data_IF_681193452969
#
_entry.id   IF_681193452969
#
_cell.length_a   1.000
_cell.length_b   1.000
_cell.length_c   1.000
_cell.angle_alpha   90.00
_cell.angle_beta   90.00
_cell.angle_gamma   90.00
#
_symmetry.space_group_name_H-M   'P 1'
#
loop_
_entity.id
_entity.type
_entity.pdbx_description
1 polymer ?
#
# COMPACT_ATOMS: atom_id res chain seq x y z
N UNK A 1 27.06 10.85 2.39
CA UNK A 1 25.59 10.79 2.81
C UNK A 1 25.24 11.66 1.42
N UNK A 2 25.21 12.77 1.25
CA UNK A 2 25.12 13.66 -0.17
C UNK A 2 24.55 12.66 -1.30
N UNK A 3 24.77 11.81 -1.81
CA UNK A 3 24.64 11.06 -3.36
C UNK A 3 23.25 10.27 -2.89
N UNK A 4 22.91 9.81 -1.57
CA UNK A 4 21.56 9.24 -1.20
C UNK A 4 20.72 10.74 -1.55
N UNK A 5 20.82 11.63 -0.82
CA UNK A 5 20.08 12.72 -0.54
C UNK A 5 19.39 12.70 -2.02
N UNK A 6 20.28 13.08 -2.63
CA UNK A 6 20.20 13.77 -4.14
C UNK A 6 19.42 12.57 -4.76
N UNK A 7 19.55 11.08 -4.70
CA UNK A 7 18.94 10.06 -5.56
C UNK A 7 17.24 9.85 -4.54
N UNK A 8 17.12 10.66 -3.16
CA UNK A 8 16.14 10.66 -2.80
C UNK A 8 15.57 11.64 -3.39
N UNK A 9 15.72 13.15 -3.21
CA UNK A 9 14.83 13.71 -3.85
C UNK A 9 14.37 14.00 -5.25
N UNK A 10 15.09 12.70 -6.25
CA UNK A 10 14.67 13.17 -7.57
C UNK A 10 13.87 12.49 -7.78
N UNK A 11 13.89 11.53 -6.98
CA UNK A 11 12.95 10.17 -6.65
C UNK A 11 11.59 11.27 -6.14
N UNK A 12 11.86 11.67 -5.40
CA UNK A 12 10.50 12.20 -4.35
C UNK A 12 9.87 13.35 -5.98
N UNK A 13 11.25 13.62 -6.77
CA UNK A 13 10.24 14.57 -7.26
C UNK A 13 9.46 14.15 -8.88
N UNK A 14 10.25 13.31 -8.74
CA UNK A 14 9.99 12.37 -10.61
C UNK A 14 8.54 11.69 -9.70
N UNK A 15 8.45 11.03 -8.77
CA UNK A 15 7.02 10.32 -8.19
C UNK A 15 5.66 11.32 -8.18
N UNK A 16 6.35 12.56 -8.09
CA UNK A 16 5.25 13.50 -7.65
C UNK A 16 4.79 14.12 -8.88
N UNK A 17 5.61 13.84 -9.61
CA UNK A 17 5.55 14.40 -11.41
C UNK A 17 4.66 12.72 -12.13
N UNK A 18 4.59 11.70 -11.81
CA UNK A 18 3.79 10.76 -11.71
C UNK A 18 2.53 10.94 -11.29
N UNK A 19 2.49 11.10 -10.40
CA UNK A 19 0.98 10.71 -9.51
C UNK A 19 0.48 12.04 -10.16
N UNK A 20 0.88 12.79 -10.27
CA UNK A 20 -0.09 14.45 -11.55
C UNK A 20 -0.68 13.24 -12.58
N UNK A 21 -0.30 12.36 -13.68
CA UNK A 21 -0.55 11.85 -14.53
C UNK A 21 -1.05 10.47 -14.34
N UNK A 22 -0.99 9.90 -13.10
CA UNK A 22 -1.26 8.57 -12.57
C UNK A 22 -2.82 8.80 -11.75
N UNK A 23 -3.91 8.41 -12.59
CA UNK A 23 -5.16 8.94 -11.93
C UNK A 23 -5.15 7.26 -10.86
N UNK A 24 -4.93 6.52 -10.69
CA UNK A 24 -4.73 5.97 -9.76
C UNK A 24 -4.12 6.58 -8.47
N UNK A 25 -2.97 6.79 -8.67
CA UNK A 25 -1.25 7.50 -7.82
C UNK A 25 -1.43 7.37 -6.34
N UNK A 26 -1.25 7.70 -5.74
CA UNK A 26 -0.53 7.02 -4.27
C UNK A 26 -1.11 8.07 -2.92
N UNK A 27 -1.11 7.51 -1.92
CA UNK A 27 -2.01 8.37 -0.91
C UNK A 27 -3.25 8.17 -0.43
N UNK A 28 -3.86 9.64 0.09
CA UNK A 28 -5.31 9.27 0.54
C UNK A 28 -6.15 9.47 -0.49
N UNK A 29 -7.35 8.93 -0.45
CA UNK A 29 -8.91 8.97 -1.01
C UNK A 29 -9.27 10.01 -0.92
N UNK A 30 -9.53 10.86 -1.76
CA UNK A 30 -10.73 11.60 -1.27
C UNK A 30 -12.40 11.28 -1.80
N UNK A 31 -12.85 11.60 -1.46
CA UNK A 31 -14.77 11.02 -1.37
C UNK A 31 -14.91 11.64 -3.29
N UNK A 32 -14.48 12.65 -3.53
CA UNK A 32 -14.76 13.21 -5.27
C UNK A 32 -13.86 12.76 -5.71
N UNK A 33 -12.90 11.81 -5.49
CA UNK A 33 -11.68 11.13 -6.44
C UNK A 33 -12.17 9.33 -6.53
N UNK A 34 -13.03 9.05 -5.71
CA UNK A 34 -13.68 7.53 -5.52
C UNK A 34 -13.90 6.93 -6.93
N UNK A 35 -14.41 7.85 -7.21
CA UNK A 35 -15.19 7.00 -8.53
C UNK A 35 -14.49 7.02 -10.00
N UNK A 36 -13.61 7.92 -10.17
CA UNK A 36 -12.83 8.13 -11.46
C UNK A 36 -11.22 7.45 -11.05
N UNK A 37 -11.15 6.96 -9.80
CA UNK A 37 -9.97 6.38 -9.24
C UNK A 37 -10.58 4.71 -9.09
N UNK A 38 -11.38 4.33 -8.65
CA UNK A 38 -12.64 3.02 -8.99
C UNK A 38 -12.31 2.61 -10.49
N UNK A 39 -12.55 3.61 -11.61
CA UNK A 39 -13.13 3.19 -12.98
C UNK A 39 -11.36 3.33 -13.78
N UNK A 40 -10.48 3.72 -13.17
CA UNK A 40 -9.03 4.17 -13.54
C UNK A 40 -8.62 2.17 -12.98
N UNK A 41 -8.75 1.91 -12.30
CA UNK A 41 -8.43 0.53 -11.51
C UNK A 41 -8.67 -0.67 -12.07
N UNK A 42 -10.25 -0.28 -12.82
CA UNK A 42 -10.85 -1.71 -13.65
C UNK A 42 -10.39 -2.04 -14.70
N UNK A 43 -10.04 -0.46 -15.38
CA UNK A 43 -9.38 -0.33 -16.49
C UNK A 43 -8.16 -0.96 -16.87
N UNK A 44 -7.45 -0.77 -15.63
CA UNK A 44 -5.89 -0.82 -15.53
C UNK A 44 -5.60 -2.60 -15.84
N UNK A 45 -4.72 -3.30 -16.48
CA UNK A 45 -4.22 -4.52 -16.34
C UNK A 45 -3.17 -4.72 -15.48
N UNK A 46 -3.38 -6.04 -14.85
CA UNK A 46 -2.28 -6.45 -13.52
C UNK A 46 -0.86 -6.15 -13.53
N UNK A 47 -0.33 -5.70 -14.79
CA UNK A 47 0.72 -5.32 -15.08
C UNK A 47 1.28 -3.79 -14.81
N UNK A 48 0.29 -3.00 -14.75
CA UNK A 48 0.26 -1.95 -15.58
C UNK A 48 1.11 -1.06 -14.12
N UNK A 49 2.16 -0.46 -14.11
CA UNK A 49 2.99 0.39 -13.82
C UNK A 49 2.97 1.59 -15.02
N UNK A 50 2.75 2.53 -13.87
CA UNK A 50 3.40 4.32 -14.97
C UNK A 50 5.30 4.31 -15.23
N UNK A 51 5.62 3.71 -16.41
CA UNK A 51 7.11 3.85 -16.67
C UNK A 51 7.90 4.75 -15.79
N UNK A 52 7.46 5.85 -15.33
CA UNK A 52 7.68 7.19 -14.64
C UNK A 52 8.32 6.66 -13.13
N UNK A 53 7.43 5.54 -12.84
CA UNK A 53 7.63 4.74 -11.61
C UNK A 53 9.07 3.69 -11.08
N UNK A 54 8.98 3.49 -12.54
CA UNK A 54 10.22 2.44 -12.84
C UNK A 54 12.02 3.29 -12.72
N UNK A 55 11.65 4.47 -13.34
CA UNK A 55 13.10 5.67 -13.74
C UNK A 55 13.33 5.98 -12.44
N UNK A 56 12.04 6.38 -11.58
CA UNK A 56 12.09 7.26 -10.09
C UNK A 56 13.11 6.08 -9.17
N UNK A 57 12.72 4.65 -9.24
CA UNK A 57 13.77 4.44 -8.15
C UNK A 57 14.78 3.20 -8.46
N UNK A 58 15.33 4.12 -9.25
CA UNK A 58 16.87 3.84 -10.05
C UNK A 58 17.85 4.89 -9.38
N UNK A 59 17.01 5.85 -9.37
CA UNK A 59 18.06 7.16 -8.72
C UNK A 59 18.47 6.86 -6.95
N UNK A 60 17.15 6.48 -6.34
CA UNK A 60 18.15 6.26 -5.21
C UNK A 60 18.96 5.22 -4.96
N UNK A 61 18.72 4.23 -5.72
CA UNK A 61 19.54 3.01 -5.97
C UNK A 61 20.88 3.40 -6.49
N UNK A 62 21.07 3.98 -7.24
CA UNK A 62 22.18 4.81 -7.76
C UNK A 62 23.12 5.46 -7.04
N UNK A 63 21.98 6.29 -5.77
CA UNK A 63 22.46 7.16 -4.78
C UNK A 63 22.90 6.26 -4.19
N UNK A 64 22.70 5.31 -3.58
CA UNK A 64 23.33 4.30 -2.56
C UNK A 64 24.53 3.41 -3.08
N UNK A 65 24.53 3.13 -4.03
CA UNK A 65 26.21 2.38 -4.41
C UNK A 65 27.04 3.83 -4.88
N UNK A 66 26.85 4.86 -4.99
CA UNK A 66 27.82 5.88 -5.39
C UNK A 66 28.04 6.28 -3.99
N UNK A 67 27.15 6.27 -2.93
CA UNK A 67 27.77 6.25 -1.34
C UNK A 67 28.58 5.89 -0.97
N UNK A 68 28.37 4.01 -0.77
CA UNK A 68 29.43 3.22 -0.15
C UNK A 68 30.24 2.72 -1.01
N UNK A 69 30.92 3.77 -1.40
CA UNK A 69 32.75 4.27 -1.63
C UNK A 69 33.56 3.28 -1.47
N UNK A 70 33.37 2.39 -0.27
CA UNK A 70 34.25 1.47 0.46
C UNK A 70 34.42 0.05 0.39
N UNK A 71 33.10 0.00 0.10
CA UNK A 71 32.85 -1.82 -0.08
C UNK A 71 32.94 -2.39 -1.52
N UNK A 72 32.93 -3.23 -1.64
CA UNK A 72 33.26 -4.29 -2.48
C UNK A 72 32.34 -3.83 -3.60
N UNK A 73 32.29 -4.08 -5.30
CA UNK A 73 31.34 -3.22 -6.22
C UNK A 73 29.94 -4.33 -6.41
N UNK A 74 30.32 -5.52 -6.00
CA UNK A 74 29.27 -6.64 -6.04
C UNK A 74 28.34 -6.22 -4.61
N UNK A 75 28.47 -5.94 -3.16
CA UNK A 75 28.27 -5.62 -2.17
C UNK A 75 27.12 -4.09 -2.60
N UNK A 76 27.91 -3.13 -3.12
CA UNK A 76 27.22 -2.11 -3.33
C UNK A 76 25.80 -1.67 -4.60
N UNK A 77 26.08 -2.62 -5.12
CA UNK A 77 25.21 -3.00 -6.52
C UNK A 77 24.06 -4.01 -5.98
N UNK A 78 24.13 -4.74 -5.25
CA UNK A 78 23.29 -5.70 -3.85
C UNK A 78 22.16 -4.61 -3.20
N UNK A 79 22.95 -3.99 -2.87
CA UNK A 79 22.05 -3.09 -1.65
C UNK A 79 21.23 -2.22 -2.64
N UNK A 80 21.94 -1.23 -3.49
CA UNK A 80 21.11 -0.33 -4.66
C UNK A 80 20.14 -1.17 -5.20
N UNK A 81 20.09 -1.92 -5.71
CA UNK A 81 18.98 -2.90 -6.56
C UNK A 81 18.38 -3.20 -5.18
N UNK A 82 18.49 -3.69 -4.34
CA UNK A 82 17.61 -4.28 -3.25
C UNK A 82 16.79 -2.94 -2.78
N UNK A 83 17.23 -1.65 -2.72
CA UNK A 83 16.60 -0.62 -2.24
C UNK A 83 15.22 -0.03 -3.73
N UNK A 84 15.92 0.09 -4.85
CA UNK A 84 14.91 -0.25 -5.90
C UNK A 84 13.85 -0.92 -5.88
N UNK A 85 13.88 -2.01 -5.57
CA UNK A 85 13.19 -3.29 -5.61
C UNK A 85 12.21 -2.95 -4.24
N UNK A 86 12.32 -2.64 -3.39
CA UNK A 86 12.13 -2.02 -2.39
C UNK A 86 10.94 -1.31 -2.52
N UNK A 87 11.55 -0.31 -3.19
CA UNK A 87 10.81 1.14 -3.16
C UNK A 87 10.05 1.25 -4.37
N UNK A 88 9.90 0.06 -5.37
CA UNK A 88 8.99 -0.08 -6.40
C UNK A 88 8.14 -1.41 -5.78
N UNK A 89 8.30 -2.21 -5.25
CA UNK A 89 6.88 -2.77 -4.79
C UNK A 89 6.29 -2.41 -3.92
N UNK A 90 6.67 -1.24 -2.79
CA UNK A 90 6.09 -0.94 -2.10
C UNK A 90 5.55 0.35 -2.89
N UNK A 91 5.60 0.84 -3.92
CA UNK A 91 5.19 1.99 -4.98
C UNK A 91 3.87 1.56 -5.78
N UNK A 92 4.26 0.06 -5.60
CA UNK A 92 3.37 -1.38 -6.70
C UNK A 92 2.10 -1.27 -5.80
N UNK A 93 2.27 -1.79 -4.69
CA UNK A 93 1.65 -2.31 -3.65
C UNK A 93 0.53 -1.55 -2.95
N UNK A 94 0.89 -0.32 -3.07
CA UNK A 94 0.18 1.10 -2.49
C UNK A 94 -0.74 1.67 -3.35
N UNK A 95 -0.21 1.70 -4.55
CA UNK A 95 -1.01 1.84 -5.64
C UNK A 95 -2.02 0.95 -5.70
N UNK A 96 -1.92 0.02 -6.06
CA UNK A 96 -3.27 -1.37 -6.50
C UNK A 96 -4.19 -1.07 -5.63
N UNK A 97 -3.61 -1.11 -3.85
CA UNK A 97 -4.52 -1.17 -2.80
C UNK A 97 -5.17 0.26 -2.40
N UNK A 98 -4.78 1.03 -3.26
CA UNK A 98 -5.52 2.21 -3.16
C UNK A 98 -7.02 2.20 -4.10
N UNK A 99 -6.25 1.72 -5.87
CA UNK A 99 -7.09 1.62 -7.04
C UNK A 99 -8.44 0.76 -6.33
N UNK A 100 -8.09 -0.57 -5.67
CA UNK A 100 -8.95 -1.68 -5.00
C UNK A 100 -10.06 -1.18 -3.68
N UNK A 101 -9.11 -0.34 -2.68
CA UNK A 101 -9.97 0.63 -1.61
C UNK A 101 -11.11 1.27 -2.60
N UNK A 102 -10.98 1.95 -3.79
CA UNK A 102 -11.79 3.06 -4.35
C UNK A 102 -12.96 1.77 -5.00
N UNK A 103 -12.71 1.27 -5.36
CA UNK A 103 -13.84 0.14 -6.17
C UNK A 103 -14.60 -0.27 -5.08
N UNK A 104 -14.17 -1.05 -3.87
CA UNK A 104 -14.80 -1.32 -2.57
C UNK A 104 -16.09 -0.14 -1.86
N UNK A 105 -15.18 1.13 -1.93
CA UNK A 105 -16.14 2.22 -1.41
C UNK A 105 -16.94 2.24 -2.38
N UNK A 106 -16.90 2.17 -3.66
CA UNK A 106 -18.16 2.18 -4.65
C UNK A 106 -19.23 1.33 -4.34
N UNK A 107 -18.50 0.21 -4.32
CA UNK A 107 -19.61 -0.85 -4.06
C UNK A 107 -20.47 -0.75 -2.99
N UNK A 108 -19.75 -0.46 -1.66
CA UNK A 108 -20.11 -0.28 -0.87
C UNK A 108 -21.27 0.97 -0.22
N UNK A 109 -21.01 2.03 -1.19
CA UNK A 109 -21.87 3.00 -0.93
C UNK A 109 -23.13 2.94 -1.84
N UNK A 110 -22.97 1.97 -3.03
CA UNK A 110 -24.19 1.34 -3.69
C UNK A 110 -25.00 0.53 -2.74
N UNK A 111 -24.61 -0.30 -1.74
CA UNK A 111 -24.73 -1.40 -0.94
C UNK A 111 -25.86 -0.61 0.00
N UNK A 112 -25.04 0.59 0.66
CA UNK A 112 -25.71 1.18 1.76
C UNK A 112 -26.73 2.13 1.11
N UNK A 113 -26.67 2.46 -0.11
CA UNK A 113 -27.90 3.37 -0.69
C UNK A 113 -27.15 4.95 -0.24
N UNK A 114 -25.79 4.72 0.19
CA UNK A 114 -25.22 6.60 1.27
C UNK A 114 -24.44 6.85 0.18
N UNK A 115 -24.76 8.01 -0.47
CA UNK A 115 -23.92 9.03 -1.11
C UNK A 115 -23.59 10.47 -0.67
N UNK A 116 -22.80 10.24 -0.15
CA UNK A 116 -22.24 11.79 1.22
C UNK A 116 -22.27 12.71 0.10
N UNK A 117 -23.21 14.03 0.26
CA UNK A 117 -22.73 15.09 -0.77
C UNK A 117 -20.96 15.93 -0.36
N UNK A 118 -20.05 15.44 -1.00
CA UNK A 118 -18.76 16.65 -0.57
C UNK A 118 -18.12 15.14 -0.71
N UNK A 119 -16.62 16.37 -0.81
CA UNK A 119 -15.35 15.59 -0.41
C UNK A 119 -15.58 14.88 0.73
N UNK A 120 -16.15 14.19 1.52
CA UNK A 120 -15.82 13.83 3.19
C UNK A 120 -15.92 11.88 2.63
N UNK A 121 -15.10 11.54 3.01
CA UNK A 121 -14.76 9.74 2.87
C UNK A 121 -15.15 9.49 4.32
N UNK A 122 -16.42 9.00 4.18
CA UNK A 122 -17.18 8.60 5.68
C UNK A 122 -16.83 6.41 5.33
N UNK A 123 -15.54 6.35 4.69
CA UNK A 123 -14.96 4.90 5.27
C UNK A 123 -14.49 4.87 6.69
N UNK A 124 -14.70 3.75 7.24
CA UNK A 124 -14.16 4.20 8.95
C UNK A 124 -12.92 5.04 9.51
N UNK A 125 -12.75 5.60 9.86
CA UNK A 125 -11.54 6.37 9.67
C UNK A 125 -10.25 4.58 10.53
N UNK A 126 -10.31 4.01 10.91
CA UNK A 126 -9.89 2.55 11.09
C UNK A 126 -9.81 1.87 10.15
N UNK A 127 -10.56 1.84 9.03
CA UNK A 127 -10.42 0.93 7.53
C UNK A 127 -9.03 2.19 6.54
N UNK A 128 -9.52 2.89 7.41
CA UNK A 128 -8.16 3.87 6.56
C UNK A 128 -6.71 3.75 7.03
N UNK A 129 -6.49 3.46 8.48
CA UNK A 129 -5.44 3.57 9.27
C UNK A 129 -4.96 1.89 8.93
N UNK A 130 -5.68 1.14 7.95
CA UNK A 130 -4.96 -0.40 8.15
C UNK A 130 -4.86 -0.03 6.53
N UNK A 131 -5.50 0.40 5.79
CA UNK A 131 -5.37 0.09 3.99
C UNK A 131 -4.17 1.04 3.46
N UNK A 132 -4.04 2.21 4.29
CA UNK A 132 -3.23 3.18 3.89
C UNK A 132 -1.77 3.05 4.61
N UNK A 133 -1.48 1.74 5.39
CA UNK A 133 -0.14 1.08 5.64
C UNK A 133 0.28 -0.01 4.03
N UNK A 134 1.70 0.69 4.36
CA UNK A 134 2.45 -1.04 3.29
C UNK A 134 1.96 -1.99 3.78
N UNK A 135 1.87 -2.92 2.82
CA UNK A 135 1.77 -4.21 2.85
C UNK A 135 2.61 -5.09 4.10
N UNK A 136 2.09 -6.24 4.56
CA UNK A 136 2.85 -6.74 5.55
C UNK A 136 4.36 -7.16 4.63
N UNK A 137 3.74 -7.73 3.69
CA UNK A 137 5.55 -8.14 2.28
C UNK A 137 6.62 -7.20 2.80
N UNK A 138 5.90 -5.51 2.50
CA UNK A 138 6.66 -4.46 2.15
C UNK A 138 7.51 -4.27 3.65
N UNK A 139 6.90 -4.14 4.56
CA UNK A 139 7.82 -3.89 6.23
C UNK A 139 9.12 -5.19 6.12
N UNK A 140 8.69 -6.86 5.81
CA UNK A 140 9.54 -7.37 5.85
C UNK A 140 10.75 -7.35 4.56
N UNK A 141 10.26 -6.80 3.62
CA UNK A 141 11.25 -6.48 2.34
C UNK A 141 11.99 -4.97 3.14
N UNK A 142 11.36 -3.99 3.41
CA UNK A 142 12.22 -3.14 4.12
C UNK A 142 13.08 -3.44 5.37
N UNK A 143 12.82 -4.45 6.21
CA UNK A 143 13.82 -5.07 6.97
C UNK A 143 14.89 -6.02 6.21
N UNK A 144 14.61 -6.70 5.35
CA UNK A 144 15.51 -7.55 4.38
C UNK A 144 16.60 -6.60 3.98
N UNK A 145 16.12 -5.16 3.30
CA UNK A 145 17.25 -4.36 2.48
C UNK A 145 17.68 -3.91 3.61
N UNK A 146 17.30 -2.94 5.17
CA UNK A 146 18.44 -2.84 6.08
C UNK A 146 19.04 -3.85 6.45
N UNK A 147 18.49 -5.15 6.73
CA UNK A 147 19.87 -6.18 6.86
C UNK A 147 20.95 -6.12 5.99
N UNK A 148 20.61 -6.15 4.21
CA UNK A 148 21.56 -6.19 3.45
C UNK A 148 22.47 -5.13 4.03
N UNK A 149 21.80 -4.21 3.84
CA UNK A 149 22.56 -3.06 3.87
C UNK A 149 23.40 -3.00 5.36
N UNK A 150 23.48 -3.49 6.25
CA UNK A 150 23.81 -3.72 7.67
C UNK A 150 25.16 -4.93 7.21
N UNK A 151 24.91 -5.85 6.44
CA UNK A 151 26.11 -6.94 6.29
C UNK A 151 26.89 -6.44 5.33
N UNK A 152 26.45 -5.30 4.79
CA UNK A 152 27.44 -4.58 3.92
C UNK A 152 28.74 -3.80 4.37
N UNK A 153 27.89 -3.28 5.46
CA UNK A 153 28.84 -1.88 5.58
C UNK A 153 29.44 -2.55 7.24
N UNK A 154 29.13 -3.88 7.74
CA UNK A 154 29.76 -4.26 8.92
C UNK A 154 31.16 -4.32 9.07
N UNK A 155 31.96 -4.98 7.96
CA UNK A 155 33.08 -4.96 7.77
C UNK A 155 33.76 -3.86 7.66
N UNK A 156 33.39 -2.32 7.59
CA UNK A 156 33.80 -0.97 7.28
C UNK A 156 33.51 0.24 8.38
N UNK A 157 32.47 -0.36 9.14
CA UNK A 157 31.46 0.35 9.87
C UNK A 157 31.95 -0.22 11.54
N UNK A 158 31.57 0.94 12.18
CA UNK A 158 31.98 0.52 13.83
C UNK A 158 30.54 -0.30 14.08
N UNK A 159 30.05 -0.94 15.41
CA UNK A 159 29.53 -1.21 15.96
C UNK A 159 28.04 -0.44 16.43
N UNK A 160 28.46 0.64 16.21
CA UNK A 160 27.53 1.79 16.26
C UNK A 160 26.72 2.48 15.16
N UNK A 161 27.50 2.20 13.83
CA UNK A 161 26.56 1.88 12.82
C UNK A 161 25.70 0.80 12.11
N UNK A 162 26.38 -0.46 12.92
CA UNK A 162 25.49 -1.43 12.12
C UNK A 162 24.19 -1.32 13.90
N UNK A 163 23.80 -1.22 14.76
CA UNK A 163 23.42 -1.21 15.79
C UNK A 163 21.82 -0.64 15.56
N UNK A 164 21.83 0.43 14.52
CA UNK A 164 20.51 1.35 14.61
C UNK A 164 20.20 0.63 13.29
N UNK A 165 20.79 0.25 12.50
CA UNK A 165 20.48 -0.61 11.59
C UNK A 165 19.28 -2.33 11.77
N UNK A 166 19.99 -2.90 12.48
CA UNK A 166 19.32 -4.12 13.15
C UNK A 166 17.66 -3.27 13.99
N UNK A 167 18.30 -2.32 15.06
CA UNK A 167 17.26 -1.97 15.68
C UNK A 167 16.45 -1.39 14.54
N UNK A 168 15.82 -0.45 13.72
CA UNK A 168 15.17 -0.20 12.36
C UNK A 168 14.87 -1.80 11.85
N UNK A 169 15.37 -2.84 11.39
CA UNK A 169 14.84 -4.10 10.66
C UNK A 169 13.94 -4.98 12.00
N UNK A 170 14.23 -4.88 12.75
CA UNK A 170 13.54 -5.08 14.44
C UNK A 170 12.60 -4.81 14.04
N UNK A 171 12.39 -3.05 14.02
CA UNK A 171 11.24 -2.41 14.76
C UNK A 171 10.22 -2.56 13.36
N UNK A 172 10.54 -3.05 12.11
CA UNK A 172 9.89 -3.51 10.71
C UNK A 172 8.90 -4.70 10.48
N UNK A 173 9.78 -5.56 11.56
CA UNK A 173 9.18 -6.89 11.67
C UNK A 173 8.46 -6.63 12.94
N UNK A 174 8.92 -5.91 13.91
CA UNK A 174 7.27 -5.89 14.88
C UNK A 174 6.34 -4.91 14.70
N UNK A 175 5.78 -4.06 13.31
CA UNK A 175 4.94 -3.37 13.03
C UNK A 175 4.57 -4.20 11.85
N UNK A 176 5.01 -4.92 11.58
CA UNK A 176 4.82 -6.46 10.67
C UNK A 176 3.56 -7.21 11.44
N UNK A 177 3.61 -7.54 12.96
CA UNK A 177 3.14 -8.22 13.84
C UNK A 177 2.12 -7.71 14.24
N UNK A 178 2.72 -6.63 14.34
CA UNK A 178 1.32 -5.55 14.66
C UNK A 178 -0.22 -5.70 14.20
N UNK A 179 0.65 -5.59 12.85
CA UNK A 179 -0.42 -5.21 11.87
C UNK A 179 -1.31 -6.49 11.16
N UNK A 180 -1.03 -7.15 11.79
CA UNK A 180 -1.62 -8.62 11.55
C UNK A 180 -2.57 -9.26 12.57
N UNK A 181 -2.65 -8.62 13.90
CA UNK A 181 -3.46 -8.60 14.85
C UNK A 181 -4.87 -7.74 15.25
N UNK A 182 -4.78 -6.91 13.94
CA UNK A 182 -6.05 -5.96 13.77
C UNK A 182 -7.63 -6.58 13.49
N UNK A 183 -8.40 -6.06 13.84
CA UNK A 183 -10.07 -6.68 14.07
C UNK A 183 -10.70 -6.96 12.45
N UNK A 184 -9.46 -5.82 11.59
CA UNK A 184 -9.96 -5.41 10.10
C UNK A 184 -9.08 -6.54 9.07
N UNK A 185 -7.76 -7.06 10.04
CA UNK A 185 -7.11 -8.23 9.00
C UNK A 185 -7.89 -9.30 8.13
N UNK A 186 -8.80 -9.48 8.83
CA UNK A 186 -9.34 -10.51 7.61
C UNK A 186 -10.28 -9.94 6.25
N UNK A 187 -10.90 -8.74 6.34
CA UNK A 187 -11.04 -7.88 5.49
C UNK A 187 -9.99 -7.19 4.24
N UNK A 188 -8.84 -6.75 4.94
CA UNK A 188 -8.05 -6.48 4.83
C UNK A 188 -7.38 -7.36 3.89
N UNK A 189 -6.89 -8.96 4.12
CA UNK A 189 -6.48 -10.27 3.37
C UNK A 189 -7.45 -10.13 2.46
N UNK A 190 -8.79 -9.76 2.81
CA UNK A 190 -9.58 -10.61 1.36
C UNK A 190 -9.31 -9.08 0.05
N UNK A 191 -9.38 -8.03 0.41
CA UNK A 191 -8.93 -6.51 -0.08
C UNK A 191 -7.32 -6.81 -1.03
N UNK A 192 -6.53 -7.62 -0.25
CA UNK A 192 -4.92 -7.64 -0.24
C UNK A 192 -4.96 -8.77 -1.94
N UNK A 193 -5.83 -9.76 -1.71
CA UNK A 193 -5.74 -10.65 -2.35
C UNK A 193 -6.62 -10.40 -3.86
N UNK A 194 -7.69 -9.60 -3.47
CA UNK A 194 -8.21 -9.31 -4.22
C UNK A 194 -7.30 -7.95 -5.66
N UNK A 195 -6.74 -7.23 -4.74
CA UNK A 195 -5.66 -6.26 -5.36
C UNK A 195 -4.76 -6.76 -6.35
N UNK A 196 -4.51 -7.81 -6.73
CA UNK A 196 -3.60 -8.68 -7.77
C UNK A 196 -4.49 -9.55 -9.21
N UNK A 197 -6.36 -9.18 -8.86
CA UNK A 197 -6.80 -9.55 -9.79
C UNK A 197 -7.58 -8.36 -10.33
N UNK A 198 -8.04 -8.39 -11.78
CA UNK A 198 -8.14 -7.51 -12.94
C UNK A 198 -9.95 -7.72 -13.16
N UNK A 199 -10.33 -6.75 -13.64
CA UNK A 199 -11.76 -6.38 -14.41
C UNK A 199 -12.72 -6.86 -13.37
N UNK A 200 -13.38 -7.70 -14.07
CA UNK A 200 -15.13 -7.93 -13.61
C UNK A 200 -14.78 -9.20 -12.61
N UNK A 201 -13.74 -10.27 -12.35
CA UNK A 201 -13.66 -10.91 -11.04
C UNK A 201 -13.01 -10.47 -9.98
N UNK A 202 -12.19 -8.77 -10.24
CA UNK A 202 -11.84 -8.09 -9.09
C UNK A 202 -13.66 -7.44 -8.80
N UNK A 203 -14.32 -6.83 -8.91
CA UNK A 203 -15.75 -7.13 -8.04
C UNK A 203 -16.17 -8.01 -8.07
N UNK A 204 -16.60 -9.31 -8.30
CA UNK A 204 -17.12 -10.25 -8.08
C UNK A 204 -16.29 -10.65 -6.56
N UNK A 205 -14.94 -10.44 -6.53
CA UNK A 205 -14.63 -10.79 -5.11
C UNK A 205 -14.67 -10.20 -3.90
N UNK A 206 -15.00 -8.36 -4.26
CA UNK A 206 -14.76 -7.08 -3.48
C UNK A 206 -16.47 -7.04 -3.38
N UNK A 207 -17.62 -7.88 -3.82
CA UNK A 207 -18.57 -8.01 -3.27
C UNK A 207 -18.49 -8.94 -2.58
N UNK A 208 -17.94 -10.28 -2.77
CA UNK A 208 -17.81 -11.58 -1.60
C UNK A 208 -16.80 -10.56 -0.33
N UNK A 209 -16.33 -9.74 -0.28
CA UNK A 209 -15.64 -9.08 1.13
C UNK A 209 -16.76 -8.56 1.68
N UNK A 210 -17.49 -7.77 1.12
CA UNK A 210 -18.94 -6.82 1.68
C UNK A 210 -19.36 -7.94 2.61
N UNK A 211 -19.20 -8.90 2.41
CA UNK A 211 -20.13 -10.34 3.49
C UNK A 211 -19.05 -10.13 4.99
N UNK A 212 -17.81 -9.93 4.75
CA UNK A 212 -17.06 -10.01 6.24
C UNK A 212 -16.70 -8.49 6.30
N UNK A 213 -17.39 -7.49 5.64
CA UNK A 213 -17.99 -6.05 6.19
C UNK A 213 -18.51 -5.55 8.06
N UNK A 214 -18.05 -5.58 8.98
CA UNK A 214 -18.26 -5.99 10.28
C UNK A 214 -19.42 -5.21 10.03
N UNK A 215 -19.36 -3.73 9.79
CA UNK A 215 -20.54 -2.57 9.55
C UNK A 215 -21.48 -2.95 8.42
N UNK A 216 -21.51 -3.64 7.63
CA UNK A 216 -22.06 -3.73 6.26
C UNK A 216 -23.04 -5.53 6.94
N UNK A 217 -22.24 -6.19 7.58
CA UNK A 217 -23.43 -7.14 8.34
C UNK A 217 -23.82 -6.51 9.56
N UNK A 218 -23.94 -5.62 9.83
CA UNK A 218 -24.33 -4.69 11.19
C UNK A 218 -26.04 -4.19 10.45
N UNK A 219 -26.08 -3.11 9.44
CA UNK A 219 -26.42 -2.75 8.74
C UNK A 219 -27.61 -3.87 8.08
N UNK A 220 -27.05 -4.96 6.85
CA UNK A 220 -27.67 -5.82 6.50
C UNK A 220 -28.60 -6.67 7.82
N UNK A 221 -28.14 -6.93 9.07
CA UNK A 221 -28.65 -7.82 10.18
C UNK A 221 -30.08 -6.63 10.99
N UNK A 222 -29.82 -5.29 10.67
CA UNK A 222 -31.11 -4.08 11.21
C UNK A 222 -31.89 -4.21 9.77
N UNK A 223 -31.48 -3.80 8.72
CA UNK A 223 -32.92 -3.92 8.02
C UNK A 223 -33.26 -5.36 7.90
N UNK A 224 -32.67 -6.56 7.80
CA UNK A 224 -33.59 -7.84 8.15
C UNK A 224 -34.21 -7.90 9.19
N UNK A 225 -34.29 -7.58 10.51
CA UNK A 225 -35.21 -7.21 11.58
C UNK A 225 -36.04 -6.51 11.51
N UNK A 226 -36.31 -5.20 10.68
CA UNK A 226 -36.64 -4.15 10.49
C UNK A 226 -37.84 -4.55 9.35
N UNK A 227 -37.62 -5.52 8.46
CA UNK A 227 -38.23 -6.28 7.57
C UNK A 227 -39.16 -7.37 7.83
N UNK A 228 -38.46 -8.14 9.06
CA UNK A 228 -39.76 -8.94 10.18
C UNK A 228 -40.21 -8.70 10.94
N UNK A 229 -40.35 -7.70 11.70
CA UNK A 229 -41.07 -6.85 12.45
C UNK A 229 -41.98 -6.28 11.07
N UNK A 230 -42.10 -5.85 10.14
CA UNK A 230 -42.92 -4.92 9.09
C UNK A 230 -43.88 -6.49 9.10
N UNK A 231 -43.07 -7.57 8.37
CA UNK A 231 -43.82 -8.74 7.98
C UNK A 231 -44.59 -9.56 9.01
N UNK A 232 -44.01 -9.16 10.36
CA UNK A 232 -44.60 -9.75 11.42
C UNK A 232 -45.81 -8.91 11.81
N UNK A 233 -46.21 -8.06 11.12
CA UNK A 233 -47.50 -7.15 12.06
C UNK A 233 -47.22 -6.76 13.14
N UNK A 234 -46.23 -6.81 13.56
CA UNK A 234 -46.13 -5.95 15.38
C UNK A 234 -45.31 -4.52 14.94
#
# INVERSE_FOLDING_TARGET
>A
MLPILAGLIIFLALVLIGAFFDPIGWGYLLSGKVDVVADARLSEPLHGIPVIYFVSVLAPGVGVIASMGNVPPLARAVTGIALAIFLLVTMWDMRRRRGTLAVYIRLRREELSFHPMGDVIEVPKLMFGVMNQPGPVVWLLGAFVVVVRAIAEFPHESWLGTLPLVAIAAAAVYVWFIQRRSIWEPLAKRLRAASFIDGDRLVDQLEAALDVDPEVIMVRRAADAMVARVISGT
#
